data_IF_443865368543
#
_entry.id   IF_443865368543
#
_cell.length_a   1.000
_cell.length_b   1.000
_cell.length_c   1.000
_cell.angle_alpha   90.00
_cell.angle_beta   90.00
_cell.angle_gamma   90.00
#
_symmetry.space_group_name_H-M   'P 1'
#
loop_
_entity.id
_entity.type
_entity.pdbx_description
1 polymer ?
#
# COMPACT_ATOMS: atom_id res chain seq x y z
N UNK A 1 15.32 36.42 -2.83
CA UNK A 1 14.38 35.91 -3.08
C UNK A 1 14.89 34.10 -2.54
N UNK A 2 14.88 33.36 -1.71
CA UNK A 2 15.26 31.91 -1.73
C UNK A 2 15.09 31.20 -3.15
N UNK A 3 16.27 30.81 -3.28
CA UNK A 3 16.56 29.92 -4.39
C UNK A 3 15.88 28.14 -4.30
N UNK A 4 15.76 27.73 -5.16
CA UNK A 4 14.79 25.91 -5.34
C UNK A 4 16.09 25.62 -4.27
N UNK A 5 17.17 25.12 -3.72
CA UNK A 5 18.04 24.90 -3.00
C UNK A 5 17.90 24.94 -2.01
N UNK A 6 17.50 25.98 -1.54
CA UNK A 6 16.88 26.81 -0.14
C UNK A 6 16.03 25.98 0.52
N UNK A 7 15.21 25.48 -0.35
CA UNK A 7 13.96 24.92 0.11
C UNK A 7 14.29 23.78 0.16
N UNK A 8 15.06 22.80 -1.40
CA UNK A 8 15.23 21.76 -1.02
C UNK A 8 16.53 21.02 -0.50
N UNK A 9 16.85 21.51 1.02
CA UNK A 9 18.34 21.73 1.30
C UNK A 9 18.05 20.45 2.85
N UNK A 10 16.97 20.35 3.23
CA UNK A 10 17.00 19.57 4.45
C UNK A 10 15.79 18.18 3.93
N UNK A 11 16.75 16.92 3.82
CA UNK A 11 15.70 15.52 3.10
C UNK A 11 15.20 15.42 4.39
N UNK A 12 13.71 14.55 4.32
CA UNK A 12 13.39 13.77 4.83
C UNK A 12 13.88 12.18 5.20
N UNK A 13 14.15 12.02 6.75
CA UNK A 13 14.62 11.02 6.72
C UNK A 13 13.46 9.78 6.78
N UNK A 14 14.06 8.13 6.63
CA UNK A 14 12.78 7.36 7.42
C UNK A 14 12.81 6.59 8.46
N UNK A 15 12.10 6.24 9.28
CA UNK A 15 12.14 5.84 10.74
C UNK A 15 12.93 3.95 10.47
N UNK A 16 13.82 4.00 11.24
CA UNK A 16 13.88 2.66 11.70
C UNK A 16 13.36 1.88 12.48
N UNK A 17 12.39 1.39 12.71
CA UNK A 17 11.65 0.65 13.39
C UNK A 17 12.47 -0.35 14.24
N UNK A 18 13.67 -1.17 13.63
CA UNK A 18 14.55 -1.52 14.55
C UNK A 18 15.76 -1.27 15.12
N UNK A 19 15.88 -0.02 15.62
CA UNK A 19 16.80 0.27 16.81
C UNK A 19 16.20 0.70 17.99
N UNK A 20 14.65 1.06 17.98
CA UNK A 20 13.89 1.04 19.37
C UNK A 20 12.65 0.11 19.75
N UNK A 21 13.26 -0.31 21.19
CA UNK A 21 12.61 -1.47 21.18
C UNK A 21 11.23 -0.90 21.79
N UNK A 22 9.74 -0.89 21.39
CA UNK A 22 8.93 0.13 21.35
C UNK A 22 8.04 -1.10 22.60
N UNK A 23 8.37 -2.34 22.54
CA UNK A 23 7.31 -3.31 22.89
C UNK A 23 6.79 -3.04 24.68
N UNK A 24 7.77 -2.30 25.83
CA UNK A 24 7.77 -1.88 27.25
C UNK A 24 6.53 -0.78 27.07
N UNK A 25 6.82 0.22 25.88
CA UNK A 25 5.59 1.29 25.91
C UNK A 25 4.58 0.75 25.62
N UNK A 26 4.55 0.22 23.85
CA UNK A 26 3.32 -0.10 23.87
C UNK A 26 2.16 -0.97 25.13
N UNK A 27 3.32 -2.31 25.63
CA UNK A 27 2.47 -3.02 26.89
C UNK A 27 1.83 -1.99 27.53
N UNK A 28 2.34 -1.16 28.30
CA UNK A 28 2.02 0.05 28.98
C UNK A 28 0.67 0.99 28.67
N UNK A 29 1.10 1.51 27.33
CA UNK A 29 -0.14 1.59 26.44
C UNK A 29 -1.51 1.13 26.09
N UNK A 30 -1.23 -0.44 26.73
CA UNK A 30 -2.88 -0.95 26.34
C UNK A 30 -3.63 -1.22 27.79
N UNK A 31 -2.70 -0.85 28.53
CA UNK A 31 -3.45 -1.02 30.43
C UNK A 31 -4.10 0.33 30.01
N UNK A 32 -3.65 1.34 29.79
CA UNK A 32 -4.44 3.06 29.73
C UNK A 32 -5.72 3.32 29.39
N UNK A 33 -6.36 4.24 29.24
CA UNK A 33 -7.25 4.61 28.36
C UNK A 33 -7.22 5.08 27.03
N UNK A 34 -8.75 5.71 26.23
CA UNK A 34 -8.87 5.93 25.20
C UNK A 34 -7.80 5.62 23.98
N UNK A 35 -7.44 5.81 23.38
CA UNK A 35 -6.61 5.72 22.01
C UNK A 35 -5.00 4.96 22.34
N UNK A 36 -4.69 5.13 23.07
CA UNK A 36 -3.19 4.44 24.47
C UNK A 36 -3.70 3.01 24.41
N UNK A 37 -5.43 2.52 24.64
CA UNK A 37 -5.36 1.17 24.46
C UNK A 37 -5.64 0.71 23.65
N UNK A 38 -6.28 1.44 22.66
CA UNK A 38 -6.96 1.52 21.40
C UNK A 38 -5.34 0.85 20.23
N UNK A 39 -4.17 1.71 20.72
CA UNK A 39 -3.16 1.12 20.07
C UNK A 39 -2.61 -0.05 20.37
N UNK A 40 -2.53 0.16 21.10
CA UNK A 40 -1.90 -1.41 22.33
C UNK A 40 -2.56 -2.64 21.92
N UNK A 41 -4.38 -2.40 22.13
CA UNK A 41 -4.74 -4.02 21.03
C UNK A 41 -4.28 -3.93 20.17
N UNK A 42 -4.42 -2.90 18.94
CA UNK A 42 -3.87 -2.91 17.25
C UNK A 42 -2.58 -3.45 17.21
N UNK A 43 -1.77 -3.37 18.08
CA UNK A 43 -0.58 -3.77 18.48
C UNK A 43 -0.46 -5.44 18.26
N UNK A 44 -1.65 -6.07 19.59
CA UNK A 44 -1.70 -7.11 19.56
C UNK A 44 -2.07 -7.84 18.46
N UNK A 45 -3.13 -7.19 17.96
CA UNK A 45 -3.84 -7.71 17.03
C UNK A 45 -3.25 -8.21 15.63
N UNK A 46 -2.22 -7.46 15.53
CA UNK A 46 -1.13 -6.86 14.23
C UNK A 46 -0.33 -8.48 14.42
N UNK A 47 0.19 -8.57 15.86
CA UNK A 47 1.42 -9.58 16.15
C UNK A 47 0.33 -10.49 16.05
N UNK A 48 -0.83 -11.06 16.63
CA UNK A 48 -1.99 -12.02 16.45
C UNK A 48 -2.07 -12.62 14.75
N UNK A 49 -2.25 -11.59 13.76
CA UNK A 49 -2.10 -11.99 11.93
C UNK A 49 -0.92 -12.48 12.25
N UNK A 50 0.47 -12.05 12.80
CA UNK A 50 1.08 -12.71 12.51
C UNK A 50 1.83 -14.31 12.68
N UNK A 51 1.90 -14.46 14.20
CA UNK A 51 1.54 -15.83 14.53
C UNK A 51 0.81 -16.33 13.81
N UNK A 52 -0.37 -16.28 13.51
CA UNK A 52 -1.40 -17.16 12.62
C UNK A 52 -1.29 -17.44 11.12
N UNK A 53 -0.40 -19.00 11.23
CA UNK A 53 0.09 -19.84 9.79
C UNK A 53 -0.53 -19.64 8.63
N UNK A 54 -1.99 -19.54 8.83
CA UNK A 54 -2.83 -19.85 7.75
C UNK A 54 -3.41 -18.23 7.51
N UNK A 55 -2.75 -17.79 8.32
CA UNK A 55 -3.38 -15.83 8.05
C UNK A 55 -2.94 -15.00 6.84
N UNK A 56 -3.15 -15.13 5.71
CA UNK A 56 -3.19 -13.56 4.72
C UNK A 56 -3.19 -11.94 5.41
N UNK A 57 -2.24 -11.74 5.25
CA UNK A 57 -2.07 -10.16 6.14
C UNK A 57 -2.37 -9.51 4.10
N UNK A 58 -3.00 -8.42 4.46
CA UNK A 58 -3.29 -7.28 3.36
C UNK A 58 -2.72 -6.11 3.96
N UNK A 59 -2.30 -5.23 3.60
CA UNK A 59 -1.59 -4.26 4.02
C UNK A 59 -2.87 -3.02 3.29
N UNK A 60 -3.52 -1.99 3.84
CA UNK A 60 -3.47 -0.73 3.06
C UNK A 60 -2.82 0.62 3.28
N UNK A 61 -2.72 0.98 2.39
CA UNK A 61 -1.65 2.10 2.22
C UNK A 61 -2.80 3.75 1.76
N UNK A 62 -2.81 4.88 2.68
CA UNK A 62 -3.45 5.87 2.05
C UNK A 62 -2.97 7.12 2.87
N UNK A 63 -2.92 8.11 2.50
CA UNK A 63 -2.13 9.42 2.66
C UNK A 63 -0.74 9.26 2.16
N UNK A 64 0.11 10.23 2.77
CA UNK A 64 1.46 10.76 2.51
C UNK A 64 2.38 9.93 3.53
N UNK A 65 2.35 9.03 3.21
CA UNK A 65 3.45 7.74 4.42
C UNK A 65 4.81 8.18 3.98
N UNK A 66 5.30 7.78 2.83
CA UNK A 66 6.59 7.59 2.19
C UNK A 66 7.47 8.90 2.64
N UNK A 67 6.71 9.77 2.08
CA UNK A 67 6.99 11.42 2.10
C UNK A 67 7.22 12.02 3.51
N UNK A 68 6.42 11.29 4.68
CA UNK A 68 6.77 11.51 6.04
C UNK A 68 7.59 10.86 6.62
N UNK A 69 8.59 10.02 5.91
CA UNK A 69 9.56 9.10 6.33
C UNK A 69 8.89 7.36 7.05
N UNK A 70 7.60 7.08 6.43
CA UNK A 70 7.35 5.77 6.91
C UNK A 70 7.70 4.52 5.71
N UNK A 71 8.44 5.32 5.07
CA UNK A 71 8.45 4.06 3.72
C UNK A 71 9.42 3.00 4.51
N UNK A 72 10.80 2.93 5.03
CA UNK A 72 11.26 1.78 5.54
C UNK A 72 10.63 1.03 6.52
N UNK A 73 9.61 1.15 7.20
CA UNK A 73 8.94 0.55 7.71
C UNK A 73 7.80 -0.58 7.06
N UNK A 74 7.59 -0.35 5.77
CA UNK A 74 7.29 -0.89 4.93
C UNK A 74 7.64 -1.80 3.87
N UNK A 75 9.14 -1.27 4.05
CA UNK A 75 10.21 -2.09 3.02
C UNK A 75 10.84 -3.33 4.26
N UNK A 76 10.63 -3.31 5.44
CA UNK A 76 10.67 -3.91 6.49
C UNK A 76 9.92 -4.77 6.67
N UNK A 77 8.33 -4.81 6.47
CA UNK A 77 7.64 -5.65 6.11
C UNK A 77 7.35 -6.43 4.96
N UNK A 78 8.01 -5.94 4.12
CA UNK A 78 7.59 -6.49 3.19
C UNK A 78 9.00 -7.78 2.48
N UNK A 79 10.24 -7.19 3.15
CA UNK A 79 11.08 -8.13 3.36
C UNK A 79 11.51 -9.42 4.34
N UNK A 80 10.79 -8.90 5.06
CA UNK A 80 10.45 -10.20 6.29
C UNK A 80 9.26 -10.87 6.47
N UNK A 81 8.32 -11.19 5.01
CA UNK A 81 7.17 -11.82 4.88
C UNK A 81 5.57 -11.21 6.16
N UNK A 82 6.29 -10.33 6.56
CA UNK A 82 5.11 -9.53 7.73
C UNK A 82 3.81 -9.15 6.75
N UNK A 83 3.63 -8.58 5.54
CA UNK A 83 2.78 -8.64 4.90
C UNK A 83 2.69 -9.49 3.42
N UNK A 84 1.28 -9.69 2.87
CA UNK A 84 1.41 -10.90 1.18
C UNK A 84 0.58 -10.20 0.81
N UNK A 85 -0.12 -9.18 -0.14
CA UNK A 85 -0.20 -8.15 -0.46
C UNK A 85 -0.42 -6.79 -0.21
N UNK A 86 -0.46 -5.84 -1.11
CA UNK A 86 -0.19 -4.09 -0.38
C UNK A 86 -1.86 -3.79 -1.92
N UNK A 87 -2.44 -3.08 -0.92
CA UNK A 87 -3.36 -2.14 -2.10
C UNK A 87 -3.17 -0.32 -1.93
N UNK A 88 -2.74 0.11 -2.41
CA UNK A 88 -1.93 1.46 -1.97
C UNK A 88 -3.06 2.41 -2.81
N UNK A 89 -2.62 3.71 -2.60
CA UNK A 89 -3.08 5.13 -3.98
C UNK A 89 -1.52 5.03 -4.40
N UNK A 90 -2.27 5.69 -5.76
CA UNK A 90 -0.51 6.14 -6.50
C UNK A 90 0.22 6.42 -6.05
N UNK A 91 -0.55 7.90 -5.37
CA UNK A 91 1.18 8.78 -4.81
C UNK A 91 1.79 7.70 -3.78
N UNK A 92 1.63 6.91 -3.27
CA UNK A 92 2.28 6.40 -2.09
C UNK A 92 3.59 5.21 -3.07
N UNK A 93 2.66 4.70 -4.03
CA UNK A 93 3.83 3.79 -4.45
C UNK A 93 4.27 4.20 -5.76
N UNK A 94 3.88 5.22 -6.39
CA UNK A 94 4.58 5.92 -7.54
C UNK A 94 5.18 7.10 -7.49
N UNK A 95 4.50 8.15 -6.56
CA UNK A 95 5.14 9.76 -6.58
C UNK A 95 6.05 9.50 -5.12
N UNK A 96 6.09 8.86 -4.73
CA UNK A 96 7.10 9.04 -3.25
C UNK A 96 8.06 7.31 -3.46
N UNK A 97 7.41 6.31 -3.68
CA UNK A 97 8.37 5.29 -3.46
C UNK A 97 9.33 4.56 -5.41
N UNK A 98 8.28 4.98 -6.11
CA UNK A 98 9.08 4.39 -7.09
C UNK A 98 10.24 5.66 -7.90
N UNK A 99 9.60 6.85 -7.05
CA UNK A 99 10.31 8.45 -7.52
C UNK A 99 11.37 8.28 -6.69
N UNK A 100 11.92 7.93 -5.25
CA UNK A 100 12.64 7.73 -4.31
C UNK A 100 13.29 6.59 -4.96
N UNK A 101 13.05 5.52 -5.54
CA UNK A 101 13.74 4.21 -6.35
C UNK A 101 14.73 4.69 -6.87
N UNK A 102 14.02 5.60 -7.84
CA UNK A 102 15.07 6.61 -8.73
C UNK A 102 15.98 6.81 -8.36
N UNK A 103 16.19 7.28 -7.11
CA UNK A 103 17.08 8.21 -6.45
C UNK A 103 16.77 9.84 -6.74
N UNK A 104 16.05 10.08 -6.15
CA UNK A 104 14.76 11.59 -5.70
C UNK A 104 14.85 11.55 -4.45
N UNK A 105 14.72 12.93 -4.22
CA UNK A 105 14.39 12.63 -2.61
C UNK A 105 13.35 13.76 -2.18
N UNK A 106 12.57 13.63 -0.96
CA UNK A 106 11.45 13.84 -0.36
C UNK A 106 12.03 15.36 0.69
N UNK A 107 12.04 16.72 1.02
CA UNK A 107 12.29 17.66 1.61
C UNK A 107 11.30 17.91 2.70
N UNK A 108 12.06 18.34 4.05
CA UNK A 108 11.36 19.37 4.90
C UNK A 108 10.61 20.41 3.95
N UNK A 109 9.77 20.65 4.65
CA UNK A 109 8.78 22.13 4.03
C UNK A 109 8.28 22.89 5.16
N UNK A 110 7.79 23.66 5.23
CA UNK A 110 6.86 24.75 5.96
C UNK A 110 5.56 24.56 5.32
N UNK A 111 4.51 24.35 6.49
CA UNK A 111 3.17 24.37 6.35
C UNK A 111 2.63 26.05 5.75
N UNK A 112 3.27 26.96 6.42
CA UNK A 112 3.03 28.56 6.27
C UNK A 112 3.95 28.96 4.82
N UNK A 113 4.44 27.95 3.70
CA UNK A 113 5.57 28.45 2.52
C UNK A 113 4.35 29.35 1.80
N UNK A 114 5.30 30.38 0.95
CA UNK A 114 4.43 31.33 0.20
C UNK A 114 4.29 29.60 -1.16
N UNK A 115 3.34 29.39 -1.56
CA UNK A 115 2.96 28.27 -2.44
C UNK A 115 3.12 29.43 -4.05
N UNK A 116 3.03 30.42 -4.12
CA UNK A 116 3.47 30.93 -5.57
C UNK A 116 4.88 31.37 -5.53
N UNK A 117 5.91 31.42 -4.81
CA UNK A 117 6.88 31.57 -5.30
C UNK A 117 7.49 29.85 -5.13
N UNK A 118 7.04 28.85 -4.43
CA UNK A 118 6.92 27.58 -4.74
C UNK A 118 6.82 27.19 -6.29
N UNK A 119 5.66 27.22 -6.73
CA UNK A 119 5.17 27.21 -7.91
C UNK A 119 6.50 28.09 -8.80
N UNK A 120 6.66 28.85 -8.66
CA UNK A 120 7.86 29.99 -9.93
C UNK A 120 9.37 28.69 -9.56
N UNK A 121 9.39 27.75 -8.57
CA UNK A 121 10.75 27.74 -8.64
C UNK A 121 10.18 25.88 -8.86
N UNK A 122 9.32 25.32 -9.23
CA UNK A 122 9.28 24.03 -9.46
C UNK A 122 9.02 23.30 -8.53
N UNK A 123 8.76 23.53 -7.45
CA UNK A 123 8.42 22.99 -6.26
C UNK A 123 6.99 22.96 -5.84
N UNK A 124 6.57 21.22 -5.92
CA UNK A 124 5.38 20.71 -4.93
C UNK A 124 5.22 20.66 -3.47
N UNK A 125 4.30 21.05 -3.22
CA UNK A 125 4.17 21.11 -0.97
C UNK A 125 3.03 20.14 -0.93
N UNK A 126 3.49 19.05 0.12
CA UNK A 126 2.40 18.06 0.63
C UNK A 126 2.30 18.24 1.88
N UNK A 127 1.65 19.40 2.31
CA UNK A 127 1.42 19.69 3.48
C UNK A 127 2.85 20.58 4.32
N UNK A 128 3.79 19.87 5.01
CA UNK A 128 4.89 20.22 5.42
C UNK A 128 6.22 19.62 4.83
N UNK A 129 6.20 19.13 3.65
CA UNK A 129 7.11 18.55 3.00
C UNK A 129 7.13 19.01 1.87
N UNK A 130 8.19 18.87 0.90
CA UNK A 130 8.40 18.98 -0.46
C UNK A 130 8.82 18.45 -1.38
N UNK A 131 8.26 18.23 -2.74
CA UNK A 131 8.75 17.66 -3.55
C UNK A 131 9.76 18.43 -5.02
N UNK A 132 10.72 17.98 -5.37
CA UNK A 132 11.22 18.40 -6.63
C UNK A 132 10.44 18.22 -8.29
N UNK A 133 9.72 18.88 -8.75
CA UNK A 133 8.60 18.67 -9.98
C UNK A 133 9.66 18.59 -11.23
N UNK A 134 10.58 18.81 -10.98
CA UNK A 134 11.86 18.45 -12.75
C UNK A 134 11.80 16.96 -12.13
N UNK A 135 11.84 16.82 -11.17
CA UNK A 135 12.52 15.63 -10.68
C UNK A 135 10.91 14.22 -10.70
N UNK A 136 10.29 14.63 -10.59
CA UNK A 136 9.04 14.37 -10.37
C UNK A 136 8.45 14.06 -12.19
N UNK A 137 8.84 14.82 -13.10
CA UNK A 137 8.79 14.69 -13.98
C UNK A 137 9.57 13.71 -14.99
N UNK A 138 10.81 13.58 -14.41
CA UNK A 138 11.47 12.12 -14.76
C UNK A 138 10.71 10.82 -14.36
N UNK A 139 10.05 11.18 -13.30
CA UNK A 139 9.38 9.64 -12.80
C UNK A 139 8.21 9.64 -13.91
N UNK A 140 7.74 10.39 -14.75
CA UNK A 140 6.23 10.74 -15.26
C UNK A 140 6.76 9.84 -16.50
N UNK A 141 8.31 10.50 -17.02
CA UNK A 141 8.62 10.04 -17.96
C UNK A 141 9.04 8.71 -18.25
N UNK A 142 9.83 8.15 -17.03
CA UNK A 142 9.88 6.48 -16.71
C UNK A 142 8.67 5.81 -16.68
N UNK A 143 7.62 6.17 -16.61
CA UNK A 143 6.51 5.72 -16.27
C UNK A 143 5.96 5.20 -18.33
N UNK A 144 6.00 6.63 -18.54
CA UNK A 144 5.90 6.38 -20.21
C UNK A 144 6.66 5.26 -20.92
N UNK A 145 8.43 5.50 -20.75
CA UNK A 145 9.08 4.85 -21.23
C UNK A 145 8.57 3.53 -20.97
N UNK A 146 8.36 3.26 -19.84
CA UNK A 146 7.62 1.49 -19.46
C UNK A 146 6.35 1.16 -20.19
N UNK A 147 5.35 2.00 -20.18
CA UNK A 147 4.12 1.86 -21.23
C UNK A 147 4.51 1.74 -22.56
N UNK A 148 5.52 2.18 -23.07
CA UNK A 148 5.88 2.21 -24.59
C UNK A 148 6.44 0.64 -25.09
N UNK A 149 7.36 -0.22 -23.62
CA UNK A 149 8.00 -1.40 -23.65
C UNK A 149 7.23 -2.18 -24.09
N UNK A 150 5.37 -2.23 -23.12
CA UNK A 150 4.76 -3.10 -23.40
C UNK A 150 3.98 -3.58 -23.99
N UNK A 151 3.49 -5.17 -24.57
CA UNK A 151 2.49 -5.39 -25.58
C UNK A 151 1.30 -4.77 -25.10
N UNK A 152 0.89 -4.68 -26.23
CA UNK A 152 -0.54 -3.73 -26.53
C UNK A 152 -1.83 -4.44 -26.08
N UNK A 153 -2.07 -4.56 -24.72
CA UNK A 153 -3.30 -4.77 -24.26
C UNK A 153 -3.14 -4.39 -22.76
N UNK A 154 -4.38 -4.86 -22.30
CA UNK A 154 -4.91 -4.21 -20.73
C UNK A 154 -3.88 -4.62 -20.22
N UNK A 155 -3.24 -4.40 -18.74
CA UNK A 155 -2.79 -4.70 -17.65
C UNK A 155 -3.59 -4.17 -16.41
N UNK A 156 -3.61 -4.95 -15.46
CA UNK A 156 -3.65 -4.76 -14.37
C UNK A 156 -2.89 -4.02 -13.83
N UNK A 157 -2.96 -2.96 -12.71
CA UNK A 157 -2.22 -1.83 -11.77
C UNK A 157 -1.05 -2.76 -11.38
N UNK A 158 -1.53 -4.26 -10.79
CA UNK A 158 0.23 -5.33 -10.14
C UNK A 158 1.04 -5.13 -11.48
N UNK A 159 0.59 -5.75 -12.18
CA UNK A 159 1.69 -6.15 -13.51
C UNK A 159 2.25 -4.98 -13.91
N UNK A 160 1.61 -3.51 -14.17
CA UNK A 160 2.56 -2.29 -14.19
C UNK A 160 3.46 -1.87 -13.40
N UNK A 161 3.20 -2.01 -11.78
CA UNK A 161 3.92 -1.98 -10.57
C UNK A 161 5.14 -3.52 -10.78
N UNK A 162 4.91 -4.61 -11.21
CA UNK A 162 5.70 -5.52 -11.43
C UNK A 162 6.86 -4.86 -12.91
N UNK A 163 6.54 -4.59 -13.30
CA UNK A 163 7.57 -3.88 -14.35
C UNK A 163 8.47 -2.53 -14.12
N UNK A 164 7.62 -1.89 -13.13
CA UNK A 164 8.40 -0.68 -12.53
C UNK A 164 9.46 -1.54 -11.39
N UNK A 165 9.29 -2.69 -10.69
CA UNK A 165 9.58 -3.23 -9.91
C UNK A 165 10.92 -4.17 -10.96
N UNK A 166 10.89 -4.60 -11.54
CA UNK A 166 11.94 -4.81 -12.81
C UNK A 166 12.54 -3.61 -13.30
N UNK A 167 12.42 -2.69 -13.59
CA UNK A 167 12.97 -1.73 -14.01
C UNK A 167 13.80 -0.93 -12.70
N UNK A 168 13.57 -1.09 -11.72
CA UNK A 168 14.28 -0.86 -10.36
C UNK A 168 15.17 -1.75 -9.52
N UNK A 169 15.26 -3.16 -10.42
CA UNK A 169 16.05 -4.39 -10.23
C UNK A 169 17.03 -4.23 -10.53
N UNK A 170 17.71 -2.91 -12.25
CA UNK A 170 18.20 -3.10 -13.10
C UNK A 170 19.01 -1.49 -12.59
N UNK A 171 18.57 -0.67 -12.51
CA UNK A 171 18.30 0.85 -12.60
C UNK A 171 18.41 1.58 -11.09
N UNK A 172 17.74 0.94 -10.20
CA UNK A 172 17.43 1.62 -9.14
C UNK A 172 18.75 2.46 -8.33
N UNK A 173 18.87 3.58 -7.83
CA UNK A 173 19.52 4.15 -7.30
C UNK A 173 19.32 4.31 -5.79
N UNK A 174 18.45 4.05 -5.38
CA UNK A 174 17.81 3.67 -3.64
C UNK A 174 17.19 2.29 -4.00
N UNK A 175 18.07 1.71 -3.38
CA UNK A 175 17.54 0.17 -2.87
C UNK A 175 16.72 -0.13 -1.91
N UNK A 176 16.25 0.76 -0.87
CA UNK A 176 15.13 0.34 0.05
C UNK A 176 13.82 1.42 -0.23
N UNK A 177 13.67 0.25 -1.19
CA UNK A 177 12.20 1.06 -2.05
C UNK A 177 10.70 -0.29 -1.62
N UNK A 178 9.67 -0.08 -1.69
CA UNK A 178 8.91 -0.86 -1.40
C UNK A 178 8.61 -1.98 -2.79
N UNK A 179 8.48 -1.04 -3.83
CA UNK A 179 8.35 -1.62 -5.41
C UNK A 179 9.30 -2.41 -5.14
N UNK A 180 10.32 -2.31 -5.02
CA UNK A 180 11.84 -3.74 -5.46
C UNK A 180 11.74 -4.49 -4.62
N UNK A 181 11.04 -4.08 -3.06
CA UNK A 181 11.11 -5.50 -2.05
C UNK A 181 10.19 -5.94 -2.61
N UNK A 182 8.91 -5.73 -3.18
CA UNK A 182 7.68 -6.20 -3.13
C UNK A 182 7.62 -7.12 -4.63
N UNK A 183 8.83 -6.90 -5.74
CA UNK A 183 9.07 -7.26 -6.89
C UNK A 183 9.72 -8.70 -6.65
N UNK A 184 10.90 -8.33 -5.27
CA UNK A 184 12.09 -9.25 -4.82
C UNK A 184 11.32 -10.86 -4.43
N UNK A 185 10.32 -9.93 -3.55
CA UNK A 185 9.87 -11.29 -2.65
C UNK A 185 8.02 -11.85 -3.03
N UNK A 186 7.84 -11.51 -4.51
CA UNK A 186 6.57 -11.74 -5.62
C UNK A 186 5.50 -11.87 -4.20
N UNK A 187 5.52 -10.21 -3.74
CA UNK A 187 4.30 -9.55 -3.09
C UNK A 187 3.49 -8.66 -4.37
N UNK A 188 2.60 -8.50 -4.38
CA UNK A 188 1.65 -8.47 -5.29
C UNK A 188 0.80 -6.61 -4.72
N UNK A 189 1.54 -5.47 -5.22
CA UNK A 189 0.70 -4.43 -4.94
C UNK A 189 -0.52 -3.84 -6.11
N UNK A 190 -1.83 -3.32 -5.73
CA UNK A 190 -2.68 -3.11 -6.08
C UNK A 190 -2.73 -1.62 -6.11
N UNK A 191 -2.84 -1.15 -7.27
CA UNK A 191 -2.98 0.54 -7.46
C UNK A 191 -4.86 0.80 -8.12
N UNK A 192 -5.90 0.56 -7.65
CA UNK A 192 -7.28 0.48 -7.85
C UNK A 192 -7.21 1.73 -9.00
N UNK A 193 -6.90 3.26 -8.38
CA UNK A 193 -6.70 4.22 -9.10
C UNK A 193 -5.44 4.72 -9.41
N UNK A 194 -5.24 3.62 -10.60
CA UNK A 194 -3.70 3.69 -11.10
C UNK A 194 -2.98 5.27 -12.22
N UNK A 195 -4.28 5.72 -12.82
CA UNK A 195 -4.24 7.02 -13.96
C UNK A 195 -3.80 8.20 -12.49
N UNK A 196 -4.26 7.84 -11.30
CA UNK A 196 -3.98 9.16 -10.25
C UNK A 196 -2.62 9.59 -9.89
N UNK A 197 -1.90 9.01 -10.59
CA UNK A 197 -0.50 9.50 -9.87
C UNK A 197 0.44 9.80 -10.98
N UNK A 198 1.77 9.50 -10.41
CA UNK A 198 2.90 9.86 -11.88
C UNK A 198 2.83 8.93 -13.26
N UNK A 199 2.43 7.96 -12.65
CA UNK A 199 2.53 6.96 -13.71
C UNK A 199 0.99 7.42 -14.82
N UNK A 200 0.25 7.73 -14.03
CA UNK A 200 -1.24 8.16 -15.10
C UNK A 200 -0.99 9.36 -16.21
N UNK A 201 0.32 10.18 -16.06
CA UNK A 201 1.14 11.09 -16.73
C UNK A 201 1.95 10.35 -17.40
N UNK A 202 2.95 9.35 -17.19
CA UNK A 202 2.99 8.78 -18.41
C UNK A 202 2.25 7.88 -19.12
N UNK A 203 0.92 7.20 -18.82
CA UNK A 203 0.35 6.63 -19.55
C UNK A 203 -0.56 7.71 -20.30
N UNK A 204 -0.94 9.12 -20.08
CA UNK A 204 -1.63 9.61 -21.03
C UNK A 204 -0.50 10.54 -21.88
N UNK A 205 0.90 9.96 -21.92
CA UNK A 205 1.71 10.58 -22.81
C UNK A 205 1.91 9.51 -23.67
N UNK A 206 2.38 8.55 -22.93
CA UNK A 206 1.85 6.99 -23.87
C UNK A 206 0.68 7.07 -25.04
N UNK A 207 -0.63 7.07 -24.23
CA UNK A 207 -2.07 7.12 -25.10
C UNK A 207 -1.79 8.27 -25.96
N UNK A 208 -1.68 9.38 -26.12
CA UNK A 208 -1.60 10.38 -26.74
C UNK A 208 -0.46 10.44 -27.85
N UNK A 209 0.59 9.78 -27.87
CA UNK A 209 1.29 9.90 -28.81
C UNK A 209 1.18 8.27 -29.49
N UNK A 210 0.23 7.17 -28.94
CA UNK A 210 0.24 5.62 -29.75
C UNK A 210 -1.85 5.93 -29.75
N UNK A 211 -2.17 6.75 -30.58
CA UNK A 211 -3.76 6.57 -30.67
C UNK A 211 -4.48 5.60 -30.94
N UNK A 212 -4.06 4.96 -31.63
CA UNK A 212 -4.42 3.41 -32.55
C UNK A 212 -3.67 2.49 -31.85
N UNK A 213 -3.05 2.10 -31.07
CA UNK A 213 -2.40 1.11 -30.13
C UNK A 213 -1.18 1.49 -29.33
N UNK A 214 -2.59 1.25 -27.77
CA UNK A 214 -1.62 2.01 -26.72
C UNK A 214 -1.81 1.17 -25.55
N UNK A 215 -0.84 0.82 -24.62
CA UNK A 215 -1.56 0.24 -23.03
C UNK A 215 -2.72 0.33 -22.66
N UNK A 216 -3.45 -0.29 -21.37
CA UNK A 216 -4.62 0.39 -20.99
C UNK A 216 -4.57 -0.15 -19.24
N UNK A 217 -5.18 0.11 -18.67
CA UNK A 217 -5.13 -0.27 -17.18
C UNK A 217 -6.51 -0.91 -16.96
N UNK A 218 -6.80 -1.66 -16.53
CA UNK A 218 -7.70 -2.81 -16.59
C UNK A 218 -8.22 -2.87 -15.04
N UNK A 219 -8.70 -1.63 -14.28
CA UNK A 219 -9.14 -1.84 -12.85
C UNK A 219 -9.82 -3.00 -11.69
N UNK A 220 -10.97 -3.56 -13.04
CA UNK A 220 -11.74 -4.61 -12.58
C UNK A 220 -10.43 -6.22 -12.58
N UNK A 221 -9.83 -6.22 -13.35
CA UNK A 221 -8.62 -7.28 -12.91
C UNK A 221 -7.78 -7.48 -12.13
N UNK A 222 -7.03 -5.69 -11.35
CA UNK A 222 -7.34 -5.41 -10.19
C UNK A 222 -8.10 -6.15 -9.28
N UNK A 223 -9.30 -6.15 -9.49
CA UNK A 223 -10.27 -6.68 -8.57
C UNK A 223 -10.29 -7.81 -8.19
N UNK A 224 -10.32 -8.72 -8.96
CA UNK A 224 -10.31 -9.94 -9.47
C UNK A 224 -9.53 -10.30 -9.49
N UNK A 225 -7.98 -9.78 -9.44
CA UNK A 225 -6.70 -10.60 -8.63
C UNK A 225 -6.50 -10.60 -7.00
N UNK A 226 -6.96 -9.67 -6.78
CA UNK A 226 -6.93 -9.29 -5.58
C UNK A 226 -7.95 -10.41 -5.08
N UNK A 227 -9.19 -10.53 -4.89
CA UNK A 227 -10.33 -11.56 -5.06
C UNK A 227 -9.87 -12.87 -5.38
N UNK A 228 -8.78 -12.97 -6.03
CA UNK A 228 -8.65 -14.50 -6.40
C UNK A 228 -7.26 -15.05 -4.76
N UNK A 229 -6.70 -13.98 -4.94
CA UNK A 229 -6.02 -13.94 -3.26
C UNK A 229 -6.93 -14.46 -2.22
N UNK A 230 -7.60 -13.66 -2.08
CA UNK A 230 -8.93 -13.80 -1.38
C UNK A 230 -9.65 -15.68 -0.89
N UNK A 231 -10.19 -15.84 -2.33
CA UNK A 231 -10.58 -17.54 -2.13
C UNK A 231 -9.40 -18.10 -2.15
N UNK A 232 -8.18 -18.27 -2.16
CA UNK A 232 -6.47 -18.76 -1.86
C UNK A 232 -6.53 -18.88 -0.25
N UNK A 233 -7.08 -17.81 0.12
CA UNK A 233 -6.60 -17.65 2.00
C UNK A 233 -7.62 -17.91 2.89
N UNK A 234 -7.38 -18.94 3.26
CA UNK A 234 -8.16 -19.73 4.42
C UNK A 234 -8.61 -18.90 5.72
N UNK A 235 -7.35 -18.08 5.82
CA UNK A 235 -8.41 -16.88 6.95
C UNK A 235 -7.27 -15.41 6.26
N UNK A 236 -7.71 -14.41 6.65
CA UNK A 236 -7.03 -13.15 5.93
C UNK A 236 -7.15 -12.17 7.22
N UNK A 237 -6.51 -10.79 6.96
CA UNK A 237 -6.06 -10.05 7.94
C UNK A 237 -5.96 -8.58 7.38
N UNK A 238 -6.05 -7.58 7.43
CA UNK A 238 -6.66 -6.26 7.32
C UNK A 238 -5.44 -5.58 7.89
N UNK A 239 -4.48 -5.03 7.54
CA UNK A 239 -3.48 -4.17 8.15
C UNK A 239 -3.92 -2.68 7.42
N UNK A 240 -4.53 -1.79 7.87
CA UNK A 240 -4.92 -0.37 7.26
C UNK A 240 -4.67 1.05 8.13
N UNK A 241 -4.00 1.60 6.80
CA UNK A 241 -2.88 2.96 7.08
C UNK A 241 -3.86 3.97 6.55
N UNK A 242 -4.63 4.76 6.86
CA UNK A 242 -5.79 5.52 6.26
C UNK A 242 -6.95 5.14 5.97
N UNK A 243 -7.39 5.34 4.65
CA UNK A 243 -8.97 4.92 4.53
C UNK A 243 -9.22 4.92 2.68
N UNK A 244 -9.69 5.65 2.24
CA UNK A 244 -10.13 5.73 0.96
C UNK A 244 -10.52 4.49 0.20
N UNK A 245 -9.86 4.55 -1.07
CA UNK A 245 -10.14 3.27 -1.90
C UNK A 245 -9.63 1.79 -1.67
N UNK A 246 -7.73 2.30 -0.98
CA UNK A 246 -6.48 0.84 -0.40
C UNK A 246 -8.17 0.29 0.61
N UNK A 247 -8.51 0.65 1.72
CA UNK A 247 -9.15 0.12 2.77
C UNK A 247 -10.58 -0.20 1.99
N UNK A 248 -11.46 0.43 1.24
CA UNK A 248 -13.11 -0.64 0.94
C UNK A 248 -12.84 -1.45 0.05
N UNK A 249 -11.68 -1.07 -0.96
CA UNK A 249 -11.18 -2.40 -2.52
C UNK A 249 -10.38 -3.66 -1.76
N UNK A 250 -9.75 -3.58 -0.22
CA UNK A 250 -9.51 -5.21 -0.10
C UNK A 250 -10.59 -5.90 0.98
N UNK A 251 -11.46 -4.37 1.72
CA UNK A 251 -12.47 -5.09 2.51
C UNK A 251 -13.74 -5.81 1.21
N UNK A 252 -13.91 -5.53 -0.03
CA UNK A 252 -14.87 -5.86 -0.72
C UNK A 252 -14.71 -6.90 -1.42
N UNK A 253 -13.25 -7.65 -1.33
CA UNK A 253 -12.60 -9.09 -1.73
C UNK A 253 -14.09 -10.06 -1.57
N UNK A 254 -14.30 -10.22 -0.26
CA UNK A 254 -15.06 -10.92 0.37
C UNK A 254 -16.52 -10.73 -0.37
N UNK A 255 -17.43 -10.00 -0.76
CA UNK A 255 -18.23 -9.84 -1.04
C UNK A 255 -17.78 -9.98 -2.77
N UNK A 256 -16.66 -9.95 -2.84
CA UNK A 256 -16.70 -10.01 -4.54
C UNK A 256 -17.10 -11.85 -4.74
N UNK A 257 -15.97 -12.44 -4.00
CA UNK A 257 -15.60 -13.73 -3.77
C UNK A 257 -16.88 -14.44 -3.50
N UNK A 258 -18.41 -13.65 -2.56
CA UNK A 258 -19.60 -14.51 -2.43
C UNK A 258 -20.14 -14.57 -4.22
N UNK A 259 -20.30 -13.05 -4.64
CA UNK A 259 -20.93 -12.67 -5.70
C UNK A 259 -20.47 -13.83 -7.09
N UNK A 260 -19.05 -13.96 -7.48
CA UNK A 260 -18.41 -15.25 -7.22
C UNK A 260 -18.80 -16.89 -7.38
N UNK A 261 -19.63 -16.86 -6.20
CA UNK A 261 -20.22 -17.96 -5.77
C UNK A 261 -18.99 -18.92 -5.16
N UNK A 262 -18.45 -18.50 -4.31
CA UNK A 262 -17.16 -18.85 -3.51
C UNK A 262 -17.61 -18.63 -2.14
N UNK A 263 -18.16 -20.17 -1.30
CA UNK A 263 -18.30 -19.55 0.65
C UNK A 263 -16.78 -19.85 1.07
N UNK A 264 -16.69 -18.17 1.37
CA UNK A 264 -15.55 -17.88 2.32
C UNK A 264 -15.88 -17.02 3.37
N UNK A 265 -15.09 -17.50 4.60
CA UNK A 265 -15.73 -16.36 5.77
C UNK A 265 -14.69 -15.19 5.48
N UNK A 266 -15.49 -14.16 6.18
CA UNK A 266 -15.22 -12.91 6.31
C UNK A 266 -13.40 -12.37 6.41
N UNK A 267 -12.54 -11.29 6.34
CA UNK A 267 -11.52 -11.15 6.75
C UNK A 267 -11.57 -11.17 8.99
N UNK A 268 -10.84 -11.81 9.31
CA UNK A 268 -10.96 -12.47 10.79
C UNK A 268 -10.40 -11.19 11.50
N UNK A 269 -9.14 -10.70 10.98
CA UNK A 269 -8.14 -9.82 11.41
C UNK A 269 -8.86 -8.38 10.49
N UNK A 270 -8.53 -7.02 11.14
CA UNK A 270 -8.62 -5.94 11.23
C UNK A 270 -7.82 -4.68 12.11
N UNK A 271 -7.31 -3.89 11.43
CA UNK A 271 -6.38 -3.00 12.29
C UNK A 271 -6.87 -1.99 11.60
N UNK A 272 -7.11 -0.95 11.84
CA UNK A 272 -6.93 0.46 11.48
C UNK A 272 -6.78 1.82 11.95
N UNK A 273 -5.44 2.62 11.18
CA UNK A 273 -5.31 3.84 11.79
C UNK A 273 -5.80 4.55 11.12
N UNK A 274 -6.41 5.67 11.51
CA UNK A 274 -6.78 7.07 10.83
C UNK A 274 -7.19 8.18 11.63
N UNK A 275 -7.75 9.30 11.20
CA UNK A 275 -7.74 10.57 11.19
C UNK A 275 -9.44 10.95 10.71
N UNK A 276 -9.88 10.16 10.04
CA UNK A 276 -11.21 10.20 9.26
C UNK A 276 -12.58 9.97 10.66
N UNK A 277 -13.12 11.02 10.54
CA UNK A 277 -14.48 11.52 11.25
C UNK A 277 -15.55 10.53 10.56
N UNK A 278 -16.24 9.97 11.53
CA UNK A 278 -17.37 9.03 11.34
C UNK A 278 -18.57 9.95 10.71
N UNK A 279 -18.74 10.93 10.92
CA UNK A 279 -19.76 12.01 10.83
C UNK A 279 -20.01 12.06 9.58
N UNK A 280 -18.85 12.18 8.38
CA UNK A 280 -18.70 12.80 6.99
C UNK A 280 -19.75 10.98 6.32
N UNK A 281 -20.00 10.05 7.14
CA UNK A 281 -20.10 8.76 6.28
C UNK A 281 -19.60 8.34 5.17
N UNK A 282 -18.42 8.60 5.39
CA UNK A 282 -17.19 8.25 4.05
C UNK A 282 -16.80 7.08 4.38
N UNK A 283 -16.36 6.49 3.64
CA UNK A 283 -15.78 5.33 3.28
C UNK A 283 -14.35 4.72 4.40
N UNK A 284 -13.98 5.93 4.08
CA UNK A 284 -12.47 6.33 4.79
C UNK A 284 -12.91 6.25 6.47
N UNK A 285 -14.13 7.04 6.90
CA UNK A 285 -14.35 6.96 8.00
C UNK A 285 -15.42 5.69 9.08
N UNK A 286 -16.15 4.99 7.89
CA UNK A 286 -16.97 3.55 8.03
C UNK A 286 -16.26 2.64 9.11
N UNK A 287 -17.02 2.41 10.08
CA UNK A 287 -16.66 1.74 11.30
C UNK A 287 -15.78 -0.11 10.77
N UNK A 288 -15.17 -0.76 11.57
CA UNK A 288 -14.95 -1.75 11.64
C UNK A 288 -16.71 -2.82 11.91
N UNK A 289 -17.27 -2.25 12.49
CA UNK A 289 -18.84 -3.10 12.95
C UNK A 289 -19.77 -2.33 11.79
N UNK A 290 -20.12 -1.71 11.15
CA UNK A 290 -20.42 -1.32 9.52
C UNK A 290 -19.93 -2.36 8.86
N UNK A 291 -18.70 -2.38 8.66
CA UNK A 291 -17.96 -3.03 7.48
C UNK A 291 -18.35 -4.94 7.58
N UNK A 292 -18.95 -5.30 8.91
CA UNK A 292 -19.23 -6.53 9.47
C UNK A 292 -20.71 -6.27 9.07
N UNK A 293 -21.66 -5.47 9.13
CA UNK A 293 -23.19 -5.59 8.14
C UNK A 293 -23.00 -6.13 6.84
N UNK A 294 -21.99 -5.92 6.27
CA UNK A 294 -21.68 -5.73 4.73
C UNK A 294 -21.13 -6.85 4.41
N UNK A 295 -20.65 -7.87 5.91
CA UNK A 295 -20.09 -8.97 5.49
C UNK A 295 -18.41 -9.21 5.33
N UNK A 296 -17.56 -8.32 5.12
CA UNK A 296 -16.28 -7.58 5.11
C UNK A 296 -15.31 -8.10 6.22
N UNK A 297 -15.87 -8.12 7.67
CA UNK A 297 -14.87 -8.22 8.52
C UNK A 297 -15.80 -8.59 9.82
N UNK A 298 -14.82 -9.63 10.20
CA UNK A 298 -15.49 -10.21 11.37
C UNK A 298 -15.40 -9.33 12.87
N UNK A 299 -15.91 -9.54 13.59
CA UNK A 299 -15.73 -8.89 14.97
C UNK A 299 -14.98 -8.96 16.07
N UNK A 300 -14.65 -10.22 16.23
CA UNK A 300 -13.91 -11.01 16.85
C UNK A 300 -12.34 -10.75 17.28
N UNK A 301 -11.68 -10.04 15.95
CA UNK A 301 -10.23 -9.64 16.04
C UNK A 301 -10.30 -7.99 15.70
N UNK A 302 -10.68 -7.35 15.71
CA UNK A 302 -10.77 -5.82 15.26
C UNK A 302 -10.20 -4.74 15.95
N UNK A 303 -9.73 -4.08 15.54
CA UNK A 303 -9.51 -2.25 16.12
C UNK A 303 -9.50 -1.20 14.97
N UNK A 304 -9.89 0.06 15.54
CA UNK A 304 -10.01 0.50 14.80
C UNK A 304 -9.28 1.94 15.28
N UNK A 305 -7.88 2.75 15.33
CA UNK A 305 -7.18 3.77 16.50
C UNK A 305 -7.34 5.30 15.79
N UNK A 306 -7.94 5.66 16.43
CA UNK A 306 -8.04 7.58 16.31
C UNK A 306 -6.58 7.69 16.46
N UNK A 307 -5.81 7.89 15.22
CA UNK A 307 -4.25 8.40 15.57
C UNK A 307 -3.87 8.76 13.76
N UNK A 308 -2.83 9.71 13.87
CA UNK A 308 -1.84 10.09 12.65
C UNK A 308 -1.09 9.22 12.30
N UNK A 309 -0.94 8.79 11.35
CA UNK A 309 -0.32 7.54 10.97
C UNK A 309 1.20 7.49 11.27
N UNK A 310 2.10 8.61 11.43
CA UNK A 310 3.43 8.93 11.53
C UNK A 310 4.23 8.86 13.11
N UNK A 311 2.84 8.21 13.85
CA UNK A 311 3.19 8.32 15.24
C UNK A 311 2.27 6.57 15.57
N UNK A 312 1.35 6.63 15.04
CA UNK A 312 0.55 4.91 14.97
C UNK A 312 1.12 3.83 14.32
N UNK A 313 1.63 4.35 13.42
CA UNK A 313 1.84 2.89 12.25
C UNK A 313 3.55 1.82 13.21
N UNK A 314 4.29 3.34 12.97
CA UNK A 314 5.72 2.97 13.99
C UNK A 314 5.54 2.20 15.09
N UNK A 315 4.42 2.56 15.51
CA UNK A 315 4.93 1.58 17.26
C UNK A 315 3.90 0.31 17.01
N UNK A 316 3.08 -0.09 16.15
CA UNK A 316 2.62 -0.98 15.69
C UNK A 316 3.34 -1.82 15.02
N UNK A 317 4.08 -1.62 14.14
CA UNK A 317 5.08 -2.37 13.20
C UNK A 317 6.44 -2.36 14.02
N UNK A 318 6.83 -1.91 15.04
CA UNK A 318 7.88 -1.94 16.02
C UNK A 318 7.37 -2.70 16.85
N UNK A 319 6.51 -3.24 17.15
CA UNK A 319 5.75 -3.87 18.16
C UNK A 319 5.63 -5.32 17.74
N UNK A 320 5.43 -5.88 16.69
CA UNK A 320 5.60 -6.79 16.29
C UNK A 320 6.89 -7.18 15.67
N UNK A 321 7.56 -6.10 15.23
CA UNK A 321 9.09 -6.63 14.65
C UNK A 321 10.10 -7.25 15.97
N UNK A 322 9.58 -6.32 17.20
CA UNK A 322 10.51 -7.18 18.10
C UNK A 322 9.46 -7.87 18.91
N UNK A 323 8.20 -8.40 18.99
CA UNK A 323 8.22 -9.61 19.67
C UNK A 323 8.63 -10.18 18.58
N UNK A 324 8.41 -10.72 17.40
CA UNK A 324 9.55 -11.69 16.33
C UNK A 324 8.21 -12.73 15.94
N UNK A 325 7.30 -12.49 15.88
CA UNK A 325 6.49 -13.40 15.24
C UNK A 325 6.53 -13.84 13.55
N UNK A 326 6.54 -12.98 13.07
CA UNK A 326 7.19 -12.70 11.52
C UNK A 326 8.15 -13.89 11.17
N UNK A 327 9.05 -14.27 12.08
CA UNK A 327 10.32 -15.33 11.94
C UNK A 327 9.94 -16.77 11.56
N UNK A 328 9.04 -16.48 11.71
CA UNK A 328 7.90 -18.36 11.82
C UNK A 328 7.32 -18.16 10.45
N UNK A 329 7.02 -17.19 9.66
CA UNK A 329 6.09 -17.01 8.62
C UNK A 329 6.93 -17.26 7.03
N UNK A 330 5.92 -18.30 6.35
CA UNK A 330 6.59 -18.40 4.65
C UNK A 330 6.35 -17.36 3.63
N UNK A 331 7.04 -17.34 3.15
CA UNK A 331 6.23 -16.15 1.76
C UNK A 331 5.56 -16.88 1.64
N UNK A 332 4.04 -16.46 0.76
CA UNK A 332 3.29 -16.44 0.33
C UNK A 332 3.14 -16.53 -1.50
N UNK A 333 4.29 -15.83 -2.07
CA UNK A 333 4.58 -15.46 -3.27
C UNK A 333 3.43 -14.71 -4.12
N UNK A 334 2.60 -14.66 -3.57
CA UNK A 334 0.87 -14.32 -4.56
C UNK A 334 1.33 -13.71 -5.90
N UNK A 335 2.06 -12.91 -6.29
CA UNK A 335 2.90 -12.06 -7.50
C UNK A 335 3.14 -13.67 -8.74
N UNK A 336 3.54 -14.61 -8.06
CA UNK A 336 4.09 -16.02 -9.09
C UNK A 336 2.54 -17.06 -9.06
N UNK A 337 1.80 -16.89 -7.81
CA UNK A 337 0.69 -17.72 -8.16
C UNK A 337 -0.37 -17.08 -9.37
N UNK A 338 -0.50 -15.57 -9.31
CA UNK A 338 -1.35 -14.74 -10.11
C UNK A 338 -0.89 -15.28 -11.61
N UNK A 339 0.45 -14.97 -11.82
CA UNK A 339 1.09 -15.30 -13.56
C UNK A 339 0.88 -16.21 -13.96
N UNK A 340 0.95 -17.69 -12.69
CA UNK A 340 0.76 -19.20 -13.03
C UNK A 340 -0.37 -19.36 -14.15
N UNK A 341 -1.90 -18.48 -12.90
CA UNK A 341 -2.97 -18.58 -13.69
C UNK A 341 -3.82 -18.35 -14.51
N UNK A 342 -2.59 -17.25 -14.92
CA UNK A 342 -2.67 -16.98 -16.54
C UNK A 342 -2.58 -17.23 -17.58
N UNK A 343 -1.75 -18.38 -17.19
CA UNK A 343 -1.44 -19.33 -18.31
C UNK A 343 -1.81 -20.24 -18.62
N UNK A 344 -3.35 -20.87 -17.79
CA UNK A 344 -3.69 -22.07 -17.73
C UNK A 344 -5.39 -21.79 -18.64
N UNK A 345 -5.24 -22.24 -19.99
CA UNK A 345 -6.51 -21.88 -20.86
C UNK A 345 -7.78 -22.06 -20.19
N UNK A 346 -8.70 -21.07 -20.11
CA UNK A 346 -10.11 -21.00 -19.36
C UNK A 346 -10.93 -22.10 -19.64
N UNK A 347 -10.78 -22.95 -20.63
CA UNK A 347 -11.73 -24.15 -20.04
C UNK A 347 -11.78 -25.03 -19.10
N UNK A 348 -10.45 -24.80 -18.26
CA UNK A 348 -9.98 -26.12 -16.76
C UNK A 348 -10.70 -25.25 -15.51
N UNK A 349 -11.36 -24.13 -15.43
CA UNK A 349 -12.02 -23.78 -14.36
C UNK A 349 -12.82 -24.29 -13.89
N UNK A 350 -12.84 -25.42 -13.22
CA UNK A 350 -13.80 -26.81 -12.89
C UNK A 350 -14.52 -25.95 -11.22
N UNK A 351 -15.49 -25.04 -11.80
CA UNK A 351 -16.41 -24.80 -10.62
C UNK A 351 -16.70 -26.02 -9.84
N UNK A 352 -16.17 -26.66 -9.02
CA UNK A 352 -16.90 -27.39 -7.62
C UNK A 352 -18.43 -27.10 -7.78
N UNK A 353 -18.97 -28.13 -7.92
CA UNK A 353 -20.77 -28.32 -7.47
C UNK A 353 -21.04 -27.71 -6.22
N UNK A 354 -21.54 -26.97 -5.94
CA UNK A 354 -22.21 -26.19 -5.57
C UNK A 354 -23.12 -27.57 -4.39
N UNK A 355 -22.96 -27.61 -3.48
CA UNK A 355 -24.19 -28.67 -2.71
C UNK A 355 -24.96 -27.33 -1.75
#
# INVERSE_FOLDING_TARGET
>A
MKSKSDFLAEEIAHIDIKQHNVVPLVEAMSIMAFSARELGRAAQIYDAMLRDRDCTIILCLAGSLFSAGLKNVVVDLVRHNMVDAIVSTGAIIVDQDFFEGLGFKHYRGEIAADDDQLRRLAIDRIYDTYIDEDQLRICDSTCAELADRLELRPYSSREFVREMGRHLQENAKNRDSVVLAAFEKNVPIFVPAFSDCSAGFGLIHHQWHHPDGHVSIDSAKDFLELTKIKIESKVSGLLMIGGGVPKNFAQDTVVAADYLGFDIGMHKYAVQLTVADVRDGALSSSTLKEANSWGKVDQGAEQMVFIEATIGFPLIAGYAWHKGAWKNRSAREFSRMLDARESEPVGRRSAAPSK
#
